data_IF_746871050690
#
_entry.id   IF_746871050690
#
_cell.length_a   1.000
_cell.length_b   1.000
_cell.length_c   1.000
_cell.angle_alpha   90.00
_cell.angle_beta   90.00
_cell.angle_gamma   90.00
#
_symmetry.space_group_name_H-M   'P 1'
#
loop_
_entity.id
_entity.type
_entity.pdbx_description
1 polymer ?
#
# COMPACT_ATOMS: atom_id res chain seq x y z
N UNK A 1 10.56 4.02 -20.70
CA UNK A 1 9.09 4.53 -20.77
C UNK A 1 8.50 4.29 -19.62
N UNK A 2 8.37 5.81 -18.82
CA UNK A 2 7.94 5.40 -17.55
C UNK A 2 6.67 4.88 -17.34
N UNK A 3 5.99 3.83 -17.45
CA UNK A 3 5.07 2.84 -16.83
C UNK A 3 3.65 4.22 -16.10
N UNK A 4 2.55 3.53 -17.34
CA UNK A 4 1.36 4.19 -16.74
C UNK A 4 0.66 4.22 -15.85
N UNK A 5 0.16 5.62 -15.39
CA UNK A 5 -0.08 5.44 -13.70
C UNK A 5 -1.55 5.52 -14.14
N UNK A 6 -2.28 4.37 -13.73
CA UNK A 6 -3.83 4.13 -13.96
C UNK A 6 -4.27 4.96 -12.78
N UNK A 7 -5.50 5.85 -13.11
CA UNK A 7 -6.21 6.76 -12.27
C UNK A 7 -6.62 5.71 -11.12
N UNK A 8 -6.87 6.16 -9.99
CA UNK A 8 -7.95 5.62 -8.84
C UNK A 8 -9.36 5.34 -9.43
N UNK A 9 -9.71 3.81 -9.30
CA UNK A 9 -10.95 4.06 -9.62
C UNK A 9 -12.46 3.84 -8.55
N UNK A 10 -13.43 4.55 -8.47
CA UNK A 10 -14.20 4.43 -7.15
C UNK A 10 -14.90 3.28 -7.59
N UNK A 11 -15.59 2.40 -6.29
CA UNK A 11 -16.32 1.30 -6.21
C UNK A 11 -17.05 1.06 -5.61
N UNK A 12 -18.84 1.80 -5.82
CA UNK A 12 -19.69 1.83 -5.01
C UNK A 12 -20.44 0.69 -4.58
N UNK A 13 -20.67 0.17 -3.05
CA UNK A 13 -21.08 -0.98 -2.36
C UNK A 13 -22.20 -0.43 -1.51
N UNK A 14 -23.12 -1.31 -1.09
CA UNK A 14 -23.92 -0.76 0.38
C UNK A 14 -23.29 -1.53 1.60
N UNK A 15 -23.36 -1.44 2.50
CA UNK A 15 -23.32 -1.76 3.56
C UNK A 15 -24.40 -1.91 4.86
N UNK A 16 -24.57 -3.07 5.34
CA UNK A 16 -25.60 -3.19 6.17
C UNK A 16 -25.64 -2.03 7.35
N UNK A 17 -26.69 -1.62 8.09
CA UNK A 17 -26.58 -0.71 9.14
C UNK A 17 -25.82 -1.17 10.26
N UNK A 18 -25.58 -2.59 10.53
CA UNK A 18 -25.03 -3.09 11.64
C UNK A 18 -23.37 -3.11 11.19
N UNK A 19 -22.80 -3.38 9.81
CA UNK A 19 -21.75 -3.26 9.67
C UNK A 19 -21.26 -1.82 9.52
N UNK A 20 -22.02 -0.79 9.36
CA UNK A 20 -21.44 0.71 9.34
C UNK A 20 -21.63 1.36 10.82
N UNK A 21 -22.44 0.95 11.76
CA UNK A 21 -22.12 0.77 13.15
C UNK A 21 -21.10 0.11 13.76
N UNK A 22 -20.71 -0.77 13.55
CA UNK A 22 -19.47 -1.63 13.69
C UNK A 22 -18.30 -1.08 13.44
N UNK A 23 -18.20 -0.60 11.74
CA UNK A 23 -16.97 0.24 11.83
C UNK A 23 -17.22 1.30 12.22
N UNK A 24 -17.83 2.14 12.77
CA UNK A 24 -18.12 3.75 12.86
C UNK A 24 -17.27 3.06 14.85
N UNK A 25 -17.77 2.40 15.42
CA UNK A 25 -17.29 1.79 16.80
C UNK A 25 -15.25 2.08 16.35
N UNK A 26 -14.98 1.07 15.19
CA UNK A 26 -13.48 0.94 15.57
C UNK A 26 -13.04 2.70 15.16
N UNK A 27 -13.84 3.64 14.57
CA UNK A 27 -13.33 4.81 14.19
C UNK A 27 -13.47 5.54 15.63
N UNK A 28 -14.41 5.85 16.21
CA UNK A 28 -14.27 5.94 17.51
C UNK A 28 -13.56 5.95 18.53
N UNK A 29 -12.63 4.19 18.68
CA UNK A 29 -11.74 3.80 19.32
C UNK A 29 -10.25 4.73 18.91
N UNK A 30 -10.63 5.64 17.29
CA UNK A 30 -9.38 5.67 16.91
C UNK A 30 -8.44 4.79 16.10
N UNK A 31 -8.95 3.40 15.51
CA UNK A 31 -8.50 2.48 15.23
C UNK A 31 -8.17 1.98 13.86
N UNK A 32 -9.40 3.25 13.14
CA UNK A 32 -8.86 3.57 11.77
C UNK A 32 -9.42 5.26 11.60
N UNK A 33 -8.90 5.80 10.49
CA UNK A 33 -9.45 7.29 10.09
C UNK A 33 -10.83 7.40 9.96
N UNK A 34 -11.27 6.65 9.06
CA UNK A 34 -12.77 6.81 8.35
C UNK A 34 -12.98 5.96 7.89
N UNK A 35 -14.50 5.55 7.58
CA UNK A 35 -15.12 4.43 6.84
C UNK A 35 -13.98 3.82 5.91
N UNK A 36 -13.62 5.09 4.53
CA UNK A 36 -13.03 5.16 3.64
C UNK A 36 -11.44 4.26 3.72
N UNK A 37 -10.62 4.37 4.87
CA UNK A 37 -9.49 4.07 5.59
C UNK A 37 -9.60 2.54 5.84
N UNK A 38 -10.65 2.18 6.45
CA UNK A 38 -11.05 0.66 6.73
C UNK A 38 -11.39 -0.15 5.35
N UNK A 39 -12.33 0.52 4.85
CA UNK A 39 -12.43 0.25 3.55
C UNK A 39 -11.53 -0.70 2.53
N UNK A 40 -10.43 0.65 2.71
CA UNK A 40 -9.00 0.29 2.07
C UNK A 40 -8.41 -1.13 2.35
N UNK A 41 -8.20 -1.11 3.67
CA UNK A 41 -7.77 -1.46 4.00
C UNK A 41 -8.08 -3.30 4.23
N UNK A 42 -9.40 -3.33 4.28
CA UNK A 42 -9.95 -4.25 4.23
C UNK A 42 -9.97 -5.08 2.97
N UNK A 43 -10.30 -4.37 2.05
CA UNK A 43 -9.55 -4.57 0.48
C UNK A 43 -8.09 -5.34 0.53
N UNK A 44 -6.98 -4.58 0.60
CA UNK A 44 -5.98 -4.62 0.57
C UNK A 44 -5.60 -5.98 1.27
N UNK A 45 -5.94 -6.99 2.19
CA UNK A 45 -5.85 -7.32 3.51
C UNK A 45 -6.37 -8.88 2.44
N UNK A 46 -7.55 -9.07 2.32
CA UNK A 46 -8.23 -9.64 1.21
C UNK A 46 -7.38 -10.04 -0.18
N UNK A 47 -6.86 -9.12 -0.99
CA UNK A 47 -6.17 -9.30 -2.09
C UNK A 47 -4.94 -10.09 -1.83
N UNK A 48 -3.86 -9.39 -0.61
CA UNK A 48 -2.84 -9.77 -0.05
C UNK A 48 -3.02 -11.46 0.13
N UNK A 49 -4.07 -12.05 0.70
CA UNK A 49 -4.54 -12.99 1.66
C UNK A 49 -4.69 -14.25 0.08
N UNK A 50 -4.99 -13.53 -0.78
CA UNK A 50 -5.20 -14.51 -1.84
C UNK A 50 -3.92 -14.52 -2.63
N UNK A 51 -3.24 -13.58 -2.76
CA UNK A 51 -2.14 -13.27 -3.81
C UNK A 51 -0.81 -14.74 -3.73
N UNK A 52 -0.64 -15.56 -4.65
CA UNK A 52 0.61 -16.45 -4.89
C UNK A 52 1.64 -15.45 -5.06
N UNK A 53 2.76 -14.66 -4.26
CA UNK A 53 3.63 -14.20 -4.53
C UNK A 53 4.68 -14.62 -5.09
N UNK A 54 5.08 -14.71 -6.49
CA UNK A 54 6.29 -15.14 -7.02
C UNK A 54 7.73 -13.98 -6.54
N UNK A 55 8.46 -14.49 -5.11
CA UNK A 55 9.62 -13.81 -4.67
C UNK A 55 10.75 -14.39 -5.59
N UNK A 56 11.21 -12.46 -6.10
CA UNK A 56 12.40 -13.03 -6.61
C UNK A 56 13.44 -13.02 -5.59
N UNK A 57 14.52 -13.71 -5.69
CA UNK A 57 16.19 -13.37 -4.90
C UNK A 57 16.33 -12.24 -5.34
N UNK A 58 16.62 -11.11 -4.44
CA UNK A 58 17.37 -9.39 -5.11
C UNK A 58 18.48 -9.19 -3.94
N UNK A 59 19.63 -8.84 -4.07
CA UNK A 59 20.45 -8.00 -2.68
C UNK A 59 19.56 -6.71 -1.90
N UNK A 60 19.88 -6.31 -1.05
CA UNK A 60 19.33 -5.16 -0.58
C UNK A 60 19.75 -3.69 -1.25
N UNK A 61 20.60 -3.85 -1.40
CA UNK A 61 21.39 -2.55 -2.17
C UNK A 61 20.43 -2.14 -3.67
N UNK A 62 19.97 -3.11 -4.55
CA UNK A 62 19.98 -3.06 -5.89
C UNK A 62 17.77 -3.26 -5.20
N UNK A 63 17.67 -3.65 -4.57
CA UNK A 63 15.94 -3.70 -3.70
C UNK A 63 15.69 -2.33 -3.69
N UNK A 64 16.45 -1.84 -2.77
CA UNK A 64 16.66 -0.04 -2.44
C UNK A 64 16.25 0.87 -3.40
N UNK A 65 17.25 0.60 -4.64
CA UNK A 65 17.57 0.97 -5.55
C UNK A 65 15.80 1.50 -6.45
N UNK A 66 15.84 -0.06 -7.00
CA UNK A 66 14.45 -0.24 -7.55
C UNK A 66 12.81 0.64 -7.04
N UNK A 67 13.08 -0.03 -5.40
CA UNK A 67 12.17 0.61 -4.81
C UNK A 67 12.01 2.21 -4.65
N UNK A 68 13.18 2.75 -4.58
CA UNK A 68 13.39 4.09 -4.88
C UNK A 68 13.20 4.78 -6.24
N UNK A 69 13.43 3.85 -7.07
CA UNK A 69 13.32 4.22 -8.98
C UNK A 69 11.64 3.97 -9.11
N UNK A 70 10.74 3.23 -8.58
CA UNK A 70 9.52 3.04 -8.70
C UNK A 70 8.54 4.12 -7.85
N UNK A 71 9.16 4.99 -6.48
CA UNK A 71 8.58 6.01 -6.05
C UNK A 71 8.54 7.33 -7.09
N UNK A 72 9.86 7.28 -7.90
CA UNK A 72 10.27 7.66 -8.14
C UNK A 72 9.36 8.50 -9.66
N UNK A 73 8.93 7.07 -10.39
CA UNK A 73 7.92 7.07 -11.44
C UNK A 73 6.76 7.22 -10.96
N UNK A 74 5.99 7.02 -10.04
CA UNK A 74 4.67 7.01 -9.37
C UNK A 74 5.20 8.26 -8.14
N UNK A 75 4.32 9.12 -8.56
CA UNK A 75 4.02 10.11 -7.26
C UNK A 75 3.32 9.68 -6.08
N UNK A 76 2.43 8.51 -6.39
CA UNK A 76 1.93 8.56 -5.35
C UNK A 76 1.44 6.46 -5.45
N UNK A 77 1.56 5.78 -4.52
CA UNK A 77 2.14 4.46 -4.33
C UNK A 77 2.14 3.83 -3.47
N UNK A 78 1.04 2.67 -3.55
CA UNK A 78 1.31 2.32 -1.85
C UNK A 78 2.49 1.25 -1.71
N UNK A 79 2.99 0.74 -0.79
CA UNK A 79 4.10 -0.18 -0.27
C UNK A 79 3.51 -1.20 -0.85
N UNK A 80 2.39 -1.79 -0.95
CA UNK A 80 1.91 -3.46 -1.70
C UNK A 80 2.13 -3.08 -2.49
N UNK A 81 1.83 -1.78 -3.41
CA UNK A 81 1.51 -1.85 -5.12
C UNK A 81 3.01 -1.51 -5.70
N UNK A 82 3.81 -1.28 -4.28
CA UNK A 82 5.77 -1.32 -5.18
C UNK A 82 6.19 -2.84 -4.68
N UNK A 83 5.54 -3.85 -3.55
CA UNK A 83 5.93 -5.02 -3.50
C UNK A 83 5.84 -5.71 -4.51
N UNK A 84 4.49 -5.53 -5.15
CA UNK A 84 3.53 -6.48 -5.94
C UNK A 84 4.57 -6.49 -7.61
N UNK A 85 4.90 -5.04 -7.85
CA UNK A 85 5.39 -4.78 -9.16
C UNK A 85 6.48 -5.03 -9.34
N UNK A 86 7.45 -4.87 -8.37
CA UNK A 86 8.59 -5.46 -8.37
C UNK A 86 8.95 -7.06 -7.90
N UNK A 87 7.57 -7.65 -8.06
CA UNK A 87 8.34 -9.16 -6.73
C UNK A 87 9.22 -9.04 -5.96
N UNK A 88 8.57 -8.06 -4.78
CA UNK A 88 9.55 -7.98 -3.61
C UNK A 88 8.75 -8.79 -2.18
N UNK A 89 9.38 -9.01 -1.45
CA UNK A 89 8.69 -9.28 -0.12
C UNK A 89 8.45 -7.95 0.26
N UNK A 90 7.00 -7.90 1.16
CA UNK A 90 6.27 -6.99 1.38
C UNK A 90 6.81 -5.99 2.83
N UNK A 91 7.67 -6.93 3.61
CA UNK A 91 8.09 -6.12 5.13
C UNK A 91 9.44 -5.94 4.44
N UNK A 92 10.57 -6.14 3.32
CA UNK A 92 11.44 -5.72 2.44
C UNK A 92 11.14 -4.34 2.15
N UNK A 93 10.32 -3.88 1.54
CA UNK A 93 9.61 -2.56 1.22
C UNK A 93 9.34 -1.84 1.78
N UNK A 94 8.43 -2.43 2.95
CA UNK A 94 7.87 -1.46 4.35
C UNK A 94 9.13 -0.55 4.84
N UNK A 95 10.39 -1.82 5.21
CA UNK A 95 11.32 -1.44 5.86
C UNK A 95 12.41 -0.41 5.02
N UNK A 96 12.25 -0.94 3.59
CA UNK A 96 13.65 0.01 2.35
C UNK A 96 12.75 2.00 2.33
N UNK A 97 11.12 2.10 2.30
CA UNK A 97 10.72 3.02 2.63
C UNK A 97 10.64 3.66 3.81
N UNK A 98 10.42 3.11 4.54
CA UNK A 98 10.78 4.05 5.81
C UNK A 98 12.19 4.41 5.88
N UNK A 99 13.01 3.62 5.41
CA UNK A 99 14.68 4.39 5.44
C UNK A 99 15.16 5.15 4.58
N UNK A 100 14.46 5.30 3.24
CA UNK A 100 14.05 6.37 2.41
C UNK A 100 13.47 7.25 2.53
N UNK A 101 11.92 7.73 3.92
CA UNK A 101 11.89 8.45 4.28
C UNK A 101 12.81 9.36 5.00
N UNK A 102 13.32 8.65 5.91
CA UNK A 102 14.53 8.70 7.19
C UNK A 102 15.96 9.80 6.30
N UNK A 103 16.10 8.97 5.28
CA UNK A 103 17.33 9.61 4.39
C UNK A 103 16.34 11.13 3.81
N UNK A 104 15.76 11.64 3.72
CA UNK A 104 15.10 12.50 3.22
C UNK A 104 14.67 12.03 1.29
N UNK A 105 14.43 11.24 1.20
CA UNK A 105 14.67 10.90 -0.34
C UNK A 105 13.18 10.35 -0.53
N UNK A 106 12.13 10.18 -0.18
CA UNK A 106 10.63 10.03 -0.21
C UNK A 106 9.85 11.10 0.89
N UNK A 107 9.25 11.53 0.46
CA UNK A 107 8.07 12.74 1.60
C UNK A 107 7.08 11.59 1.44
N UNK A 108 6.19 11.32 2.85
CA UNK A 108 5.30 10.88 2.80
C UNK A 108 4.07 11.93 2.86
N UNK A 109 2.90 11.86 1.33
CA UNK A 109 1.97 12.15 1.15
C UNK A 109 0.93 11.76 2.25
N UNK A 110 0.81 12.21 3.44
CA UNK A 110 -0.21 11.98 4.85
C UNK A 110 -1.46 12.42 4.10
#
# INVERSE_FOLDING_TARGET
MPPEVKPAKTVGTKLTSREHEEISGLIDAGIYLSVSDFIREAVRDKLMALKVIKLREINYPDAKKEVLGYYRNYSEAYDFEVAEDLELDYELVVKITAELEQEGRLKVIG
#
